data_IF_045772038801
#
_entry.id   IF_045772038801
#
_cell.length_a   1.000
_cell.length_b   1.000
_cell.length_c   1.000
_cell.angle_alpha   90.00
_cell.angle_beta   90.00
_cell.angle_gamma   90.00
#
_symmetry.space_group_name_H-M   'P 1'
#
loop_
_entity.id
_entity.type
_entity.pdbx_description
1 polymer ?
#
# COMPACT_ATOMS: atom_id res chain seq x y z
N UNK A 1 6.23 10.21 -7.62
CA UNK A 1 5.60 9.32 -7.27
C UNK A 1 5.91 7.41 -8.03
N UNK A 2 6.02 6.02 -7.33
CA UNK A 2 6.27 5.25 -8.13
C UNK A 2 5.30 5.23 -9.09
N UNK A 3 6.00 4.94 -10.46
CA UNK A 3 5.10 4.39 -11.92
C UNK A 3 4.83 3.06 -11.62
N UNK A 4 4.02 2.50 -12.45
CA UNK A 4 3.15 1.63 -12.95
C UNK A 4 4.39 0.27 -12.81
N UNK A 5 4.53 0.29 -13.97
CA UNK A 5 6.40 -0.72 -14.19
C UNK A 5 6.90 -0.94 -12.93
N UNK A 6 7.63 -0.63 -12.12
CA UNK A 6 8.33 -0.30 -10.88
C UNK A 6 7.53 -1.26 -9.98
N UNK A 7 6.43 -0.81 -9.85
CA UNK A 7 5.44 -1.66 -8.68
C UNK A 7 5.27 -2.59 -9.03
N UNK A 8 5.07 -3.00 -10.55
CA UNK A 8 5.14 -4.49 -11.39
C UNK A 8 6.18 -5.03 -10.46
N UNK A 9 7.13 -4.81 -11.47
CA UNK A 9 8.57 -5.38 -10.78
C UNK A 9 8.72 -5.49 -9.33
N UNK A 10 8.27 -4.79 -8.36
CA UNK A 10 8.24 -5.08 -6.89
C UNK A 10 7.58 -6.26 -6.49
N UNK A 11 6.61 -6.24 -6.96
CA UNK A 11 5.74 -7.35 -6.72
C UNK A 11 5.88 -8.44 -7.54
N UNK A 12 6.46 -8.55 -8.28
CA UNK A 12 7.38 -9.69 -9.01
C UNK A 12 8.36 -10.40 -7.65
N UNK A 13 9.21 -9.16 -7.68
CA UNK A 13 10.79 -9.53 -6.91
C UNK A 13 10.07 -10.00 -5.49
N UNK A 14 9.16 -9.80 -4.73
CA UNK A 14 8.33 -10.02 -3.46
C UNK A 14 8.11 -11.33 -3.27
N UNK A 15 7.15 -11.58 -4.62
CA UNK A 15 6.72 -13.05 -4.85
C UNK A 15 7.50 -14.46 -5.03
N UNK A 16 8.60 -13.84 -5.97
CA UNK A 16 9.91 -14.21 -6.82
C UNK A 16 10.56 -15.09 -4.97
N UNK A 17 11.21 -13.73 -4.17
CA UNK A 17 11.75 -14.04 -2.98
C UNK A 17 10.72 -14.59 -1.33
N UNK A 18 9.16 -14.90 -1.79
CA UNK A 18 8.47 -14.97 -0.64
C UNK A 18 8.36 -14.44 0.17
N UNK A 19 8.36 -12.77 0.03
CA UNK A 19 9.08 -11.43 1.61
C UNK A 19 7.89 -10.81 0.97
N UNK A 20 7.48 -10.01 2.49
CA UNK A 20 6.52 -9.47 2.70
C UNK A 20 6.84 -8.04 2.28
N UNK A 21 5.38 -6.92 1.09
CA UNK A 21 5.53 -5.81 1.39
C UNK A 21 5.05 -5.31 1.87
N UNK A 22 5.22 -3.81 2.23
CA UNK A 22 4.61 -2.89 3.22
C UNK A 22 4.55 -1.87 2.23
N UNK A 23 3.59 -0.97 1.63
CA UNK A 23 3.31 0.18 1.13
C UNK A 23 2.77 1.22 2.10
N UNK A 24 3.99 2.03 2.50
CA UNK A 24 3.36 3.20 3.15
C UNK A 24 2.81 4.22 2.31
N UNK A 25 1.57 3.93 2.15
CA UNK A 25 0.56 5.40 1.14
C UNK A 25 -0.03 6.51 2.06
N UNK A 26 0.76 7.09 3.13
CA UNK A 26 0.56 7.80 3.85
C UNK A 26 0.11 9.57 3.18
N UNK A 27 0.61 9.35 1.85
CA UNK A 27 0.87 10.37 1.34
C UNK A 27 0.02 10.37 -0.36
N UNK A 28 -0.89 9.59 -0.25
CA UNK A 28 -1.87 8.82 -1.54
C UNK A 28 -2.65 10.21 -1.62
N UNK A 29 -3.53 11.25 -0.75
CA UNK A 29 -4.32 11.82 -1.46
C UNK A 29 -3.36 13.88 -1.64
N UNK A 30 -2.04 13.56 -1.39
CA UNK A 30 -1.31 14.83 -1.57
C UNK A 30 -0.86 14.92 -2.73
N UNK A 31 -0.74 14.36 -3.76
CA UNK A 31 -0.23 14.37 -5.34
C UNK A 31 -1.22 15.25 -5.82
N UNK A 32 -0.12 16.97 -5.66
CA UNK A 32 -0.64 17.89 -6.40
C UNK A 32 -0.22 18.29 -7.98
N UNK A 33 0.56 17.03 -8.42
CA UNK A 33 1.18 17.42 -9.54
C UNK A 33 0.08 16.63 -10.59
N UNK A 34 -0.45 17.56 -11.78
CA UNK A 34 -1.16 17.06 -13.28
C UNK A 34 -0.12 16.16 -13.76
N UNK A 35 1.02 15.95 -13.82
CA UNK A 35 1.85 15.24 -14.95
C UNK A 35 2.12 13.95 -13.75
N UNK A 36 1.65 13.70 -12.91
CA UNK A 36 1.91 12.02 -11.93
C UNK A 36 0.46 11.66 -11.38
N UNK A 37 0.18 10.65 -12.00
CA UNK A 37 -0.95 10.20 -11.03
C UNK A 37 -0.30 9.40 -9.70
N UNK A 38 -1.03 9.45 -8.64
CA UNK A 38 -0.38 8.21 -7.32
C UNK A 38 -1.15 7.10 -8.19
N UNK A 39 -0.16 5.69 -7.78
CA UNK A 39 -0.86 4.65 -8.36
C UNK A 39 -0.80 3.20 -7.31
N UNK A 40 -1.83 3.20 -6.38
CA UNK A 40 -2.17 2.58 -5.18
C UNK A 40 -1.54 0.70 -5.67
N UNK A 41 -1.02 0.66 -4.73
CA UNK A 41 -0.39 -1.15 -4.78
C UNK A 41 -1.24 -2.10 -5.16
N UNK A 42 -2.97 -1.24 -4.31
CA UNK A 42 -4.07 -2.28 -4.42
C UNK A 42 -4.31 -2.27 -6.02
N UNK A 43 -4.36 -0.88 -6.92
CA UNK A 43 -4.50 -1.26 -8.12
C UNK A 43 -3.79 -2.16 -9.20
N UNK A 44 -2.06 -2.58 -8.47
CA UNK A 44 -1.63 -3.50 -9.52
C UNK A 44 -1.93 -4.77 -9.17
N UNK A 45 -2.31 -4.86 -7.80
CA UNK A 45 -2.79 -6.22 -7.64
C UNK A 45 -3.95 -7.10 -7.78
N UNK A 46 -4.90 -6.03 -8.23
CA UNK A 46 -6.40 -5.90 -8.90
C UNK A 46 -6.32 -6.40 -10.46
N UNK A 47 -5.26 -6.34 -11.05
CA UNK A 47 -5.10 -6.04 -12.82
C UNK A 47 -4.51 -7.50 -12.70
N UNK A 48 -5.12 -8.51 -12.15
CA UNK A 48 -4.74 -9.97 -12.37
C UNK A 48 -2.79 -10.32 -12.36
N UNK A 49 -2.07 -9.96 -11.74
CA UNK A 49 -0.82 -10.24 -11.07
C UNK A 49 -1.08 -11.25 -10.68
N UNK A 50 -0.48 -13.14 -10.61
CA UNK A 50 -0.31 -13.72 -9.88
C UNK A 50 0.41 -13.42 -9.03
N UNK A 51 -0.25 -13.00 -7.81
CA UNK A 51 0.83 -12.29 -6.61
C UNK A 51 0.32 -13.31 -5.45
N UNK A 52 1.11 -13.52 -4.41
CA UNK A 52 0.49 -13.59 -3.31
C UNK A 52 0.00 -12.76 -2.13
N UNK A 53 -1.11 -12.40 -2.32
CA UNK A 53 -1.63 -11.05 -1.72
C UNK A 53 -1.18 -11.24 -0.26
N UNK A 54 -1.64 -12.10 0.22
CA UNK A 54 -0.92 -12.59 1.69
C UNK A 54 0.64 -11.77 2.18
N UNK A 55 1.39 -11.55 1.40
CA UNK A 55 2.57 -10.91 1.82
C UNK A 55 2.56 -9.34 1.21
N UNK A 56 1.10 -8.80 1.13
CA UNK A 56 1.19 -7.44 0.60
C UNK A 56 0.41 -6.82 1.97
N UNK A 57 0.66 -5.79 2.08
CA UNK A 57 0.30 -4.47 3.63
C UNK A 57 0.32 -3.61 3.12
N UNK A 58 -0.53 -2.51 3.40
CA UNK A 58 -0.79 -1.33 3.26
C UNK A 58 -1.01 -0.21 4.75
N UNK A 59 -0.40 0.30 4.63
CA UNK A 59 -0.35 1.37 5.82
C UNK A 59 -0.77 2.69 5.37
N UNK A 60 -1.54 3.37 5.89
CA UNK A 60 -2.28 4.81 6.26
C UNK A 60 -2.69 5.34 7.09
N UNK A 61 -2.87 7.05 6.62
CA UNK A 61 -3.00 7.68 8.25
C UNK A 61 -3.60 8.79 7.52
N UNK A 62 -4.22 9.59 8.63
CA UNK A 62 -5.58 11.33 7.73
C UNK A 62 -4.11 12.15 8.32
N UNK A 63 -3.27 11.88 8.91
CA UNK A 63 -2.36 12.97 9.44
C UNK A 63 -1.61 13.73 8.82
N UNK A 64 -1.16 13.64 7.31
CA UNK A 64 -0.69 14.31 6.50
C UNK A 64 -1.90 14.40 5.08
N UNK A 65 -2.88 13.74 4.91
CA UNK A 65 -3.75 14.03 3.57
C UNK A 65 -4.81 14.73 4.32
N UNK A 66 -5.32 14.68 5.51
CA UNK A 66 -6.04 15.85 6.02
C UNK A 66 -6.26 16.86 7.09
N UNK A 67 -4.52 16.75 7.14
CA UNK A 67 -4.43 17.75 8.50
C UNK A 67 -4.48 17.53 9.68
N UNK A 68 -5.31 16.27 9.97
CA UNK A 68 -5.77 15.84 11.34
C UNK A 68 -4.78 15.18 12.37
N UNK A 69 -3.25 15.36 12.30
CA UNK A 69 -2.46 14.69 13.21
C UNK A 69 -3.04 14.76 14.59
N UNK A 70 -3.61 15.77 15.43
CA UNK A 70 -4.48 15.61 16.68
C UNK A 70 -5.59 14.06 16.90
N UNK A 71 -5.60 13.61 15.97
CA UNK A 71 -6.88 12.13 16.14
C UNK A 71 -6.08 10.95 16.23
N UNK A 72 -5.28 11.10 15.62
CA UNK A 72 -3.82 10.00 15.34
C UNK A 72 -4.93 9.00 14.90
N UNK A 73 -5.16 8.71 13.85
CA UNK A 73 -5.70 8.12 13.18
C UNK A 73 -4.85 7.10 12.00
N UNK A 74 -4.15 5.89 12.27
CA UNK A 74 -3.38 5.14 11.61
C UNK A 74 -4.26 3.95 11.05
N UNK A 75 -4.04 3.72 9.60
CA UNK A 75 -5.32 2.25 9.26
C UNK A 75 -4.31 1.24 8.34
N UNK A 76 -3.96 0.07 8.88
CA UNK A 76 -3.62 -0.99 8.52
C UNK A 76 -4.08 -1.91 7.83
N UNK A 77 -3.98 -2.03 6.56
CA UNK A 77 -4.98 -2.50 5.71
C UNK A 77 -3.87 -3.94 5.05
N UNK A 78 -4.73 -5.04 5.08
CA UNK A 78 -3.87 -6.05 4.77
C UNK A 78 -4.52 -7.24 4.27
N UNK A 79 -4.10 -7.82 3.42
CA UNK A 79 -4.52 -9.03 2.39
C UNK A 79 -4.53 -10.07 3.41
N UNK A 80 -4.02 -9.83 4.74
CA UNK A 80 -3.61 -11.66 5.18
C UNK A 80 -4.59 -11.39 6.60
N UNK A 81 -5.09 -12.01 6.92
CA UNK A 81 -6.40 -12.17 7.90
C UNK A 81 -5.47 -12.39 9.16
N UNK A 82 -4.72 -13.05 9.57
CA UNK A 82 -3.62 -13.50 10.38
C UNK A 82 -3.05 -12.03 10.81
N UNK A 83 -2.52 -11.49 9.57
CA UNK A 83 -2.24 -10.00 10.32
C UNK A 83 -3.07 -8.90 10.77
N UNK A 84 -4.21 -8.94 10.00
CA UNK A 84 -5.24 -8.10 10.31
C UNK A 84 -6.17 -8.59 11.95
N UNK A 85 -6.08 -9.89 12.10
CA UNK A 85 -6.28 -10.07 13.57
C UNK A 85 -5.15 -9.51 14.20
N UNK A 86 -3.96 -9.88 14.31
CA UNK A 86 -2.85 -9.64 14.79
C UNK A 86 -2.93 -8.14 15.59
N UNK A 87 -2.94 -7.04 14.05
CA UNK A 87 -2.95 -5.70 14.15
C UNK A 87 -4.34 -4.63 14.64
N UNK A 88 -5.43 -5.71 14.98
CA UNK A 88 -6.76 -5.13 15.76
C UNK A 88 -6.50 -5.48 16.98
N UNK A 89 -5.65 -4.88 18.21
CA UNK A 89 -5.87 -5.03 19.69
C UNK A 89 -6.69 -4.24 19.88
#
# INVERSE_FOLDING_TARGET
>A
FLDRETLKDIVSFINEKNIHLVCDEIYAATVFTKESSFVSIAEIIDQDIACNRNLIHIVYSLSKDMGFPGFRVGIIYSYNDQVVSCARK
#
